data_IF_191175599726
#
_entry.id   IF_191175599726
#
_cell.length_a   1.000
_cell.length_b   1.000
_cell.length_c   1.000
_cell.angle_alpha   90.00
_cell.angle_beta   90.00
_cell.angle_gamma   90.00
#
_symmetry.space_group_name_H-M   'P 1'
#
loop_
_entity.id
_entity.type
_entity.pdbx_description
1 polymer ?
#
# COMPACT_ATOMS: atom_id res chain seq x y z
N UNK A 1 -58.58 13.76 -44.46
CA UNK A 1 -58.17 13.02 -43.14
C UNK A 1 -57.25 11.98 -42.49
N UNK A 2 -56.25 12.93 -43.12
CA UNK A 2 -54.55 11.93 -42.39
C UNK A 2 -53.64 12.79 -41.83
N UNK A 3 -54.19 13.91 -40.99
CA UNK A 3 -52.86 14.82 -39.87
C UNK A 3 -52.71 13.81 -39.21
N UNK A 4 -54.14 13.27 -38.23
CA UNK A 4 -53.41 12.64 -37.02
C UNK A 4 -52.63 11.53 -37.12
N UNK A 5 -52.66 10.34 -37.64
CA UNK A 5 -51.44 9.53 -38.03
C UNK A 5 -50.19 9.71 -38.04
N UNK A 6 -49.78 10.94 -38.76
CA UNK A 6 -48.32 11.34 -38.64
C UNK A 6 -47.88 12.11 -37.42
N UNK A 7 -48.61 12.46 -36.61
CA UNK A 7 -48.31 13.35 -35.53
C UNK A 7 -48.15 12.31 -34.23
N UNK A 8 -49.00 11.02 -34.28
CA UNK A 8 -48.70 10.12 -33.61
C UNK A 8 -47.43 9.28 -33.33
N UNK A 9 -47.52 9.03 -35.19
CA UNK A 9 -45.54 8.70 -35.25
C UNK A 9 -44.84 9.07 -34.76
N UNK A 10 -44.96 10.87 -35.36
CA UNK A 10 -43.49 11.36 -35.04
C UNK A 10 -43.42 11.74 -32.95
N UNK A 11 -44.66 11.60 -32.14
CA UNK A 11 -44.52 11.89 -30.76
C UNK A 11 -43.53 9.96 -30.76
N UNK A 12 -44.71 9.01 -31.07
CA UNK A 12 -43.88 7.70 -30.70
C UNK A 12 -41.99 7.27 -31.12
N UNK A 13 -41.95 8.06 -32.13
CA UNK A 13 -40.43 8.20 -32.57
C UNK A 13 -39.39 8.78 -31.45
N UNK A 14 -40.07 9.94 -31.48
CA UNK A 14 -39.43 11.25 -29.98
C UNK A 14 -39.17 10.41 -28.95
N UNK A 15 -40.32 9.42 -28.62
CA UNK A 15 -40.19 9.01 -27.06
C UNK A 15 -39.27 7.35 -27.51
N UNK A 16 -39.43 7.06 -27.96
CA UNK A 16 -38.25 6.07 -28.68
C UNK A 16 -36.54 6.58 -28.25
N UNK A 17 -36.28 7.52 -29.30
CA UNK A 17 -35.26 8.01 -29.42
C UNK A 17 -34.87 8.87 -27.36
N UNK A 18 -35.88 9.23 -26.76
CA UNK A 18 -35.84 10.03 -25.71
C UNK A 18 -35.51 8.86 -24.60
N UNK A 19 -36.13 7.45 -24.65
CA UNK A 19 -36.35 6.31 -24.25
C UNK A 19 -34.22 5.30 -24.02
N UNK A 20 -33.73 5.73 -25.95
CA UNK A 20 -32.50 5.18 -26.27
C UNK A 20 -31.86 6.18 -25.73
N UNK A 21 -32.05 7.49 -25.63
CA UNK A 21 -30.53 8.03 -24.83
C UNK A 21 -30.74 7.61 -23.10
N UNK A 22 -31.92 8.17 -22.23
CA UNK A 22 -32.17 7.89 -21.46
C UNK A 22 -31.50 6.64 -21.00
N UNK A 23 -31.76 5.29 -21.36
CA UNK A 23 -31.09 3.64 -21.48
C UNK A 23 -29.82 3.96 -21.59
N UNK A 24 -29.10 4.42 -22.61
CA UNK A 24 -27.96 4.78 -23.16
C UNK A 24 -27.22 5.65 -21.60
N UNK A 25 -27.48 6.24 -21.48
CA UNK A 25 -27.26 6.92 -20.28
C UNK A 25 -26.89 6.77 -18.76
N UNK A 26 -28.03 5.47 -18.20
CA UNK A 26 -28.28 4.66 -17.33
C UNK A 26 -27.03 4.00 -17.71
N UNK A 27 -27.09 2.89 -18.51
CA UNK A 27 -26.24 2.09 -19.04
C UNK A 27 -24.78 2.61 -18.65
N UNK A 28 -24.46 3.78 -19.38
CA UNK A 28 -22.86 4.28 -19.11
C UNK A 28 -22.76 4.37 -17.65
N UNK A 29 -23.70 5.26 -16.84
CA UNK A 29 -23.66 5.35 -15.85
C UNK A 29 -22.92 3.82 -14.76
N UNK A 30 -23.67 2.59 -15.00
CA UNK A 30 -23.64 1.71 -14.38
C UNK A 30 -21.85 0.52 -14.81
N UNK A 31 -21.95 1.09 -16.12
CA UNK A 31 -20.18 0.96 -17.07
C UNK A 31 -19.31 1.73 -16.08
N UNK A 32 -19.54 2.69 -15.32
CA UNK A 32 -18.45 3.74 -14.82
C UNK A 32 -18.44 3.36 -13.70
N UNK A 33 -19.09 2.05 -12.90
CA UNK A 33 -18.71 2.13 -11.76
C UNK A 33 -18.33 0.50 -11.55
N UNK A 34 -17.94 0.30 -12.64
CA UNK A 34 -16.84 -0.99 -12.37
C UNK A 34 -14.88 -0.43 -12.75
N UNK A 35 -14.73 0.81 -12.96
CA UNK A 35 -13.62 1.45 -12.81
C UNK A 35 -13.13 0.66 -11.13
N UNK A 36 -13.25 -0.56 -10.94
CA UNK A 36 -12.25 -1.43 -9.78
C UNK A 36 -11.02 -1.08 -10.43
N UNK A 37 -10.06 -0.03 -10.58
CA UNK A 37 -8.68 0.05 -10.49
C UNK A 37 -8.40 -0.79 -10.05
N UNK A 38 -7.34 -1.91 -9.77
CA UNK A 38 -7.07 -3.09 -8.87
C UNK A 38 -5.68 -1.44 -8.65
N UNK A 39 -6.02 0.08 -8.48
CA UNK A 39 -4.80 0.79 -8.38
C UNK A 39 -4.39 1.16 -6.99
N UNK A 40 -3.75 0.58 -6.61
CA UNK A 40 -2.85 0.19 -5.19
C UNK A 40 -2.74 1.62 -4.85
N UNK A 41 -3.54 1.97 -3.85
CA UNK A 41 -4.05 3.24 -3.04
C UNK A 41 -2.99 3.32 -2.07
N UNK A 42 -1.86 4.75 -2.33
CA UNK A 42 -0.75 4.68 -0.82
C UNK A 42 -1.77 5.20 0.10
N UNK A 43 -1.86 4.77 1.12
CA UNK A 43 -2.81 5.21 2.37
C UNK A 43 -2.15 4.57 3.62
N UNK A 44 -1.66 5.42 4.86
CA UNK A 44 -0.86 4.43 5.90
C UNK A 44 -1.69 5.84 6.84
N UNK A 45 -1.55 5.48 8.01
CA UNK A 45 -1.28 6.10 9.31
C UNK A 45 -0.36 5.79 10.15
N UNK A 46 0.74 6.03 10.02
CA UNK A 46 1.67 4.78 10.78
C UNK A 46 2.55 5.62 12.02
N UNK A 47 3.93 5.14 12.66
CA UNK A 47 4.74 5.91 13.24
C UNK A 47 5.82 5.67 12.53
N UNK A 48 6.96 6.72 12.44
CA UNK A 48 8.09 6.38 11.76
C UNK A 48 9.13 6.50 12.64
N UNK A 49 10.16 5.79 12.27
CA UNK A 49 11.58 5.36 13.00
C UNK A 49 12.08 6.26 14.49
N UNK A 50 11.31 7.69 14.27
CA UNK A 50 11.55 8.91 14.90
C UNK A 50 10.39 9.02 15.80
N UNK A 51 9.38 7.78 16.17
CA UNK A 51 7.94 7.55 17.01
C UNK A 51 7.60 8.98 16.49
N UNK A 52 7.36 9.27 15.55
CA UNK A 52 6.46 10.17 14.72
C UNK A 52 5.56 9.99 13.99
N UNK A 53 3.93 9.92 14.74
CA UNK A 53 2.96 9.29 13.87
C UNK A 53 2.87 10.22 12.49
N UNK A 54 2.85 9.34 11.69
CA UNK A 54 2.89 10.08 10.17
C UNK A 54 1.72 9.08 8.93
N UNK A 55 1.60 10.20 8.31
CA UNK A 55 0.40 9.69 7.43
C UNK A 55 1.17 9.74 5.51
N UNK A 56 0.23 9.21 5.02
CA UNK A 56 0.63 9.24 3.51
C UNK A 56 -0.09 10.93 2.84
N UNK A 57 -0.70 11.83 4.04
CA UNK A 57 -1.04 12.93 3.94
C UNK A 57 0.32 14.19 3.81
N UNK A 58 1.23 13.57 4.41
CA UNK A 58 2.29 14.47 4.63
C UNK A 58 2.78 14.18 3.40
N UNK A 59 2.99 13.58 2.96
CA UNK A 59 4.32 13.11 1.26
C UNK A 59 3.21 13.19 0.17
N UNK A 60 2.15 13.70 -0.15
CA UNK A 60 1.44 13.84 -1.14
C UNK A 60 1.90 14.46 -2.35
N UNK A 61 3.18 15.53 -2.29
CA UNK A 61 4.26 15.88 -3.10
C UNK A 61 5.21 15.43 -3.16
N UNK A 62 5.17 14.28 -3.11
CA UNK A 62 6.32 13.47 -3.49
C UNK A 62 6.12 12.11 -3.80
N UNK A 63 7.23 11.67 -4.92
CA UNK A 63 6.80 10.63 -5.57
C UNK A 63 8.10 9.73 -4.56
N UNK A 64 6.96 8.57 -4.26
CA UNK A 64 7.25 7.89 -3.33
C UNK A 64 7.50 6.13 -3.60
N UNK A 65 8.97 5.66 -3.14
CA UNK A 65 9.35 4.51 -3.09
C UNK A 65 9.33 3.74 -1.85
N UNK A 66 8.49 2.82 -2.06
CA UNK A 66 8.08 2.08 -0.77
C UNK A 66 8.89 0.28 -0.92
N UNK A 67 9.48 -0.36 0.25
CA UNK A 67 9.93 -1.16 0.28
C UNK A 67 9.43 -1.87 1.52
N UNK A 68 9.11 -3.28 1.83
CA UNK A 68 8.36 -4.55 3.08
C UNK A 68 9.45 -5.20 2.95
N UNK A 69 9.62 -4.92 4.69
CA UNK A 69 11.01 -5.66 5.43
C UNK A 69 10.58 -6.08 6.87
N UNK A 70 11.96 -6.34 7.22
CA UNK A 70 12.09 -6.51 8.55
C UNK A 70 13.53 -6.25 9.50
N UNK A 71 13.85 -5.94 10.21
CA UNK A 71 15.07 -5.57 10.51
C UNK A 71 16.07 -6.84 10.74
N UNK A 72 15.22 -7.94 11.26
CA UNK A 72 15.95 -9.21 11.26
C UNK A 72 16.54 -10.19 10.47
N UNK A 73 15.78 -9.54 9.06
CA UNK A 73 15.64 -10.36 7.87
C UNK A 73 17.92 -10.03 7.63
N UNK A 74 18.00 -11.50 7.56
CA UNK A 74 19.78 -11.75 7.21
C UNK A 74 20.14 -11.75 6.08
N UNK A 75 19.56 -11.37 4.78
CA UNK A 75 19.62 -11.30 4.48
C UNK A 75 19.29 -10.39 2.76
N UNK A 76 17.99 -10.68 2.82
CA UNK A 76 17.38 -9.87 1.28
C UNK A 76 16.73 -8.15 1.76
N UNK A 77 16.64 -7.90 3.14
CA UNK A 77 16.46 -6.88 3.38
C UNK A 77 17.52 -5.66 4.10
N UNK A 78 18.63 -6.01 4.06
CA UNK A 78 19.79 -5.03 4.05
C UNK A 78 20.71 -5.52 2.75
N UNK A 79 20.22 -5.87 1.99
CA UNK A 79 20.81 -5.76 0.19
C UNK A 79 20.05 -4.80 0.09
N UNK A 80 18.87 -5.06 0.13
CA UNK A 80 17.22 -3.87 -0.26
C UNK A 80 17.99 -2.38 0.53
N UNK A 81 17.85 -2.30 1.31
CA UNK A 81 18.06 -1.01 1.99
C UNK A 81 19.51 -0.65 1.30
N UNK A 82 20.38 -0.84 1.58
CA UNK A 82 21.79 -0.70 0.67
C UNK A 82 21.63 -0.61 -0.85
N UNK A 83 20.89 -1.40 -0.88
CA UNK A 83 19.89 -0.91 -3.12
C UNK A 83 19.63 0.84 -3.13
N UNK A 84 18.24 1.20 -1.99
CA UNK A 84 18.15 2.55 -2.01
C UNK A 84 19.29 3.23 -1.69
N UNK A 85 19.86 2.86 -0.71
CA UNK A 85 21.10 4.28 -0.34
C UNK A 85 21.92 4.25 -1.70
N UNK A 86 22.62 3.23 -2.09
CA UNK A 86 23.16 3.28 -3.26
C UNK A 86 22.26 4.37 -4.76
N UNK A 87 21.10 4.05 -4.44
CA UNK A 87 20.06 4.47 -5.86
C UNK A 87 20.32 6.15 -5.05
N UNK A 88 20.06 6.57 -4.18
CA UNK A 88 20.10 7.77 -3.60
C UNK A 88 21.33 8.60 -3.85
N UNK A 89 22.68 7.91 -3.43
CA UNK A 89 23.94 8.51 -3.84
C UNK A 89 24.33 8.66 -5.32
N UNK A 90 23.67 7.77 -6.11
CA UNK A 90 23.67 7.66 -7.94
C UNK A 90 22.87 8.91 -8.40
N UNK A 91 22.05 9.12 -8.12
CA UNK A 91 21.30 10.15 -8.03
C UNK A 91 21.56 11.56 -8.12
N UNK A 92 22.27 11.83 -6.43
CA UNK A 92 22.65 12.89 -6.59
C UNK A 92 23.94 13.20 -7.21
N UNK A 93 24.95 12.09 -7.06
CA UNK A 93 26.37 11.98 -8.51
C UNK A 93 25.64 12.47 -9.72
N UNK A 94 24.49 11.99 -10.26
CA UNK A 94 23.78 13.01 -11.18
C UNK A 94 22.93 14.05 -11.69
N UNK A 95 23.44 14.60 -10.15
CA UNK A 95 22.72 15.89 -10.10
C UNK A 95 20.95 15.96 -10.60
N UNK A 96 20.60 14.62 -10.60
CA UNK A 96 19.28 14.69 -10.01
C UNK A 96 19.14 14.56 -8.88
N UNK A 97 17.50 15.80 -8.31
CA UNK A 97 17.12 16.12 -7.11
C UNK A 97 16.41 14.77 -6.87
N UNK A 98 16.83 14.42 -5.18
CA UNK A 98 15.85 13.47 -4.92
C UNK A 98 14.94 14.37 -3.98
N UNK A 99 15.25 15.60 -3.53
CA UNK A 99 14.08 16.47 -2.85
C UNK A 99 12.73 15.80 -2.93
N UNK A 100 12.33 15.97 -4.14
CA UNK A 100 10.56 15.73 -4.18
C UNK A 100 10.51 13.87 -4.52
N UNK A 101 11.54 12.78 -3.81
CA UNK A 101 11.17 11.47 -3.76
C UNK A 101 11.70 11.21 -1.67
N UNK A 102 10.57 10.34 -2.31
CA UNK A 102 10.55 9.75 -0.52
C UNK A 102 10.79 7.92 -0.47
N UNK A 103 11.97 8.02 0.08
CA UNK A 103 12.11 6.49 0.13
C UNK A 103 11.11 5.24 1.86
N UNK A 104 10.53 4.93 1.16
CA UNK A 104 9.79 4.03 2.83
C UNK A 104 10.47 2.96 2.99
N UNK A 105 10.88 1.83 4.44
CA UNK A 105 11.26 1.13 4.65
C UNK A 105 9.95 0.74 5.85
N UNK A 106 8.93 0.02 5.67
CA UNK A 106 7.59 -0.82 5.88
C UNK A 106 7.65 -1.97 6.54
N UNK A 107 7.97 -1.84 7.81
CA UNK A 107 8.09 -3.10 8.69
C UNK A 107 6.97 -3.94 8.24
N UNK A 108 7.25 -5.76 8.32
CA UNK A 108 6.50 -6.40 8.12
C UNK A 108 6.58 -7.26 9.54
N UNK A 109 6.85 -6.74 10.62
CA UNK A 109 7.66 -7.12 11.79
C UNK A 109 6.98 -6.58 12.87
N UNK A 110 5.98 -5.99 13.51
CA UNK A 110 6.04 -4.80 14.46
C UNK A 110 6.07 -5.15 15.49
N UNK A 111 6.44 -6.36 15.85
CA UNK A 111 6.62 -6.70 16.96
C UNK A 111 8.01 -6.97 17.33
N UNK A 112 9.07 -6.71 16.69
CA UNK A 112 10.54 -6.62 16.77
C UNK A 112 11.20 -5.23 16.04
N UNK A 113 10.04 -4.53 15.16
CA UNK A 113 10.59 -3.64 14.57
C UNK A 113 10.11 -2.49 15.37
N UNK A 114 10.43 -2.10 16.26
CA UNK A 114 10.25 -0.52 17.11
C UNK A 114 10.54 0.38 16.50
N UNK A 115 10.07 1.78 16.64
CA UNK A 115 10.50 2.99 16.17
C UNK A 115 12.30 2.34 16.39
N UNK A 116 12.90 2.24 17.71
CA UNK A 116 14.17 2.42 17.93
C UNK A 116 15.29 1.08 17.11
N UNK A 117 14.07 0.53 17.02
CA UNK A 117 14.77 -0.47 16.08
C UNK A 117 15.40 -0.21 14.46
N UNK A 118 14.51 0.29 13.91
CA UNK A 118 13.96 0.28 13.03
C UNK A 118 15.51 2.10 12.57
N UNK A 119 15.25 2.83 13.35
CA UNK A 119 15.95 3.73 13.45
C UNK A 119 17.38 3.37 13.13
N UNK A 120 17.98 2.28 14.84
CA UNK A 120 19.52 1.76 14.04
C UNK A 120 19.62 0.53 12.95
N UNK A 121 18.59 0.28 12.67
CA UNK A 121 19.29 -0.52 11.40
C UNK A 121 19.58 0.53 10.05
N UNK A 122 18.34 1.48 9.89
CA UNK A 122 18.59 2.40 9.00
C UNK A 122 19.42 3.38 8.92
N UNK A 123 20.15 3.64 10.59
CA UNK A 123 21.18 4.53 10.01
C UNK A 123 22.37 3.78 9.43
N UNK A 124 22.55 2.50 9.49
CA UNK A 124 23.82 1.99 8.81
C UNK A 124 23.86 1.79 7.28
N UNK A 125 22.80 2.82 6.70
CA UNK A 125 22.53 2.90 5.37
C UNK A 125 22.33 4.32 4.95
N UNK A 126 21.42 4.91 5.37
CA UNK A 126 21.47 6.37 4.53
C UNK A 126 19.84 7.32 5.56
N UNK A 127 20.54 8.04 6.16
CA UNK A 127 19.45 9.07 6.64
C UNK A 127 17.78 9.59 5.64
N UNK A 128 18.17 9.50 4.50
CA UNK A 128 16.82 9.56 3.77
C UNK A 128 15.65 8.55 3.73
N UNK A 129 15.91 7.24 4.62
CA UNK A 129 15.32 6.18 4.16
C UNK A 129 14.71 6.72 5.47
N UNK A 130 12.89 6.23 5.47
CA UNK A 130 12.08 6.38 6.10
C UNK A 130 11.22 5.35 6.90
N UNK A 131 12.03 4.58 8.14
CA UNK A 131 11.07 3.26 8.32
C UNK A 131 9.99 3.44 8.87
N UNK A 132 8.73 3.07 8.79
CA UNK A 132 7.65 2.84 8.96
C UNK A 132 7.06 1.35 9.92
N UNK A 133 6.68 1.78 11.07
CA UNK A 133 6.31 0.95 11.80
C UNK A 133 4.82 1.34 12.68
N UNK A 134 3.64 0.23 13.60
CA UNK A 134 2.82 0.53 13.98
C UNK A 134 2.18 -0.89 14.72
N UNK A 135 1.70 -0.71 15.13
CA UNK A 135 0.46 -1.83 15.68
C UNK A 135 0.37 -2.81 14.44
N UNK A 136 0.06 -3.76 14.05
CA UNK A 136 -0.62 -4.89 13.31
C UNK A 136 -2.43 -4.52 12.60
N UNK A 137 -2.66 -4.16 14.08
CA UNK A 137 -4.04 -3.32 13.07
C UNK A 137 -3.76 -2.30 12.18
N UNK A 138 -2.96 -1.13 12.76
CA UNK A 138 -2.61 -0.07 11.45
C UNK A 138 -2.00 -0.78 10.01
N UNK A 139 -0.86 -1.84 10.51
CA UNK A 139 0.04 -2.51 9.44
C UNK A 139 -0.84 -3.07 8.22
N UNK A 140 -1.85 -4.14 9.39
CA UNK A 140 -2.90 -4.48 7.99
C UNK A 140 -3.30 -4.34 7.08
N UNK A 141 -4.11 -3.21 6.66
CA UNK A 141 -4.57 -2.66 5.61
C UNK A 141 -3.30 -2.11 4.94
N UNK A 142 -2.46 -1.34 5.55
CA UNK A 142 -1.27 -1.43 4.78
C UNK A 142 -0.91 -1.98 3.92
N UNK A 143 -0.18 -3.55 4.31
CA UNK A 143 -0.17 -4.38 3.56
C UNK A 143 -0.95 -5.30 2.39
N UNK A 144 -2.48 -5.30 3.00
CA UNK A 144 -3.37 -5.36 1.90
C UNK A 144 -3.53 -4.28 0.73
N UNK A 145 -3.09 -3.59 0.91
CA UNK A 145 -3.24 -2.64 -0.43
C UNK A 145 -2.36 -2.12 -1.18
N UNK A 146 -0.95 -2.98 -0.49
CA UNK A 146 0.04 -3.31 -1.63
C UNK A 146 0.58 -4.79 -1.87
N UNK A 147 -1.00 -5.39 -1.66
CA UNK A 147 -0.74 -6.57 -1.69
C UNK A 147 0.72 -7.79 -1.07
N UNK A 148 0.98 -6.94 -0.56
CA UNK A 148 2.05 -7.82 0.28
C UNK A 148 1.22 -8.85 1.33
N UNK A 149 1.80 -10.07 1.25
CA UNK A 149 1.76 -11.43 1.63
C UNK A 149 2.69 -11.55 3.06
N UNK A 150 2.17 -11.37 4.15
CA UNK A 150 3.07 -11.76 5.30
C UNK A 150 2.47 -12.70 6.32
N UNK A 151 3.34 -13.95 6.32
CA UNK A 151 3.50 -15.17 6.80
C UNK A 151 4.72 -15.11 8.03
N UNK A 152 4.49 -15.15 9.33
CA UNK A 152 5.31 -15.32 10.32
C UNK A 152 5.85 -16.82 10.11
N UNK A 153 6.82 -17.68 9.76
CA UNK A 153 7.45 -18.42 9.81
C UNK A 153 7.55 -19.14 10.85
N UNK A 154 6.46 -19.30 11.84
CA UNK A 154 6.69 -20.46 13.37
C UNK A 154 6.93 -21.82 13.35
N UNK A 155 8.31 -22.13 13.58
CA UNK A 155 8.28 -23.17 13.79
C UNK A 155 7.30 -24.27 13.87
N UNK A 156 7.20 -25.64 13.56
CA UNK A 156 5.82 -26.24 12.88
C UNK A 156 5.52 -27.04 14.43
N UNK A 157 6.10 -26.79 15.19
CA UNK A 157 5.62 -26.94 16.85
C UNK A 157 4.95 -26.03 17.52
N UNK A 158 4.41 -24.96 16.92
CA UNK A 158 2.83 -24.31 17.57
C UNK A 158 2.23 -23.71 16.41
N UNK A 159 1.74 -24.59 15.89
CA UNK A 159 0.44 -24.19 14.93
C UNK A 159 -0.62 -23.53 15.83
N UNK A 160 -0.79 -21.94 16.52
CA UNK A 160 -1.68 -21.42 16.79
C UNK A 160 -2.56 -21.47 15.91
N UNK A 161 -3.87 -21.25 16.09
CA UNK A 161 -4.91 -20.89 14.78
C UNK A 161 -4.90 -19.53 14.13
N UNK A 162 -4.03 -19.08 12.70
CA UNK A 162 -4.43 -18.14 12.46
C UNK A 162 -5.70 -17.76 11.79
N UNK A 163 -6.70 -18.26 11.89
CA UNK A 163 -8.42 -18.14 11.16
C UNK A 163 -8.82 -17.42 12.43
N UNK A 164 -8.34 -16.58 13.37
CA UNK A 164 -8.90 -15.54 14.13
C UNK A 164 -8.42 -14.27 13.88
N UNK A 165 -8.76 -13.18 13.23
CA UNK A 165 -8.25 -12.12 12.67
C UNK A 165 -8.82 -11.01 13.20
N UNK A 166 -9.53 -11.54 14.58
CA UNK A 166 -10.13 -10.60 15.20
C UNK A 166 -9.53 -10.12 17.31
N UNK A 167 -8.93 -11.60 16.99
CA UNK A 167 -8.39 -10.78 18.92
C UNK A 167 -6.97 -10.49 18.73
N UNK A 168 -6.61 -9.53 19.84
CA UNK A 168 -5.41 -9.15 20.35
C UNK A 168 -5.06 -10.22 20.92
N UNK A 169 -3.69 -10.78 20.23
CA UNK A 169 -3.35 -11.94 20.43
C UNK A 169 -2.14 -11.03 21.52
N UNK A 170 -2.30 -10.80 22.74
CA UNK A 170 -1.05 -10.83 23.76
C UNK A 170 -0.03 -12.03 23.85
N UNK A 171 1.01 -11.79 22.84
CA UNK A 171 2.10 -12.83 22.85
C UNK A 171 2.90 -12.72 23.34
N UNK A 172 3.13 -13.90 24.27
CA UNK A 172 4.38 -14.50 25.18
C UNK A 172 5.59 -13.88 24.24
N UNK A 173 6.79 -13.54 25.02
CA UNK A 173 8.03 -13.02 24.86
C UNK A 173 9.20 -14.02 24.23
N UNK A 174 9.13 -15.52 24.49
CA UNK A 174 9.34 -16.36 24.22
C UNK A 174 10.15 -16.56 23.01
N UNK A 175 9.69 -15.95 21.93
CA UNK A 175 10.06 -16.43 20.16
C UNK A 175 10.78 -15.10 19.82
N UNK A 176 12.27 -14.96 20.46
CA UNK A 176 12.89 -14.03 19.47
C UNK A 176 13.47 -14.75 18.10
N UNK A 177 13.42 -16.24 17.79
CA UNK A 177 14.00 -16.16 16.34
C UNK A 177 13.17 -16.86 15.65
N UNK A 178 12.24 -16.10 15.19
CA UNK A 178 11.50 -16.28 14.32
C UNK A 178 11.33 -15.95 12.69
N UNK A 179 11.60 -16.34 11.62
CA UNK A 179 11.35 -15.50 10.38
C UNK A 179 10.25 -14.86 9.79
N UNK A 180 10.00 -14.04 9.08
CA UNK A 180 8.95 -13.68 8.41
C UNK A 180 9.19 -13.86 7.08
N UNK A 181 8.22 -14.53 6.45
CA UNK A 181 8.11 -15.05 4.81
C UNK A 181 7.44 -13.93 4.60
N UNK A 182 7.59 -12.64 4.08
CA UNK A 182 6.60 -11.95 2.97
C UNK A 182 7.45 -11.41 1.09
N UNK A 183 6.38 -10.89 0.64
CA UNK A 183 6.77 -10.34 -0.19
C UNK A 183 7.58 -8.95 -0.92
N UNK A 184 8.65 -9.09 -1.28
CA UNK A 184 9.88 -8.37 -1.15
C UNK A 184 10.27 -7.90 -2.49
N UNK A 185 9.08 -6.87 -2.86
CA UNK A 185 9.11 -5.94 -4.25
C UNK A 185 9.21 -4.40 -3.99
N UNK A 186 9.69 -3.57 -4.85
CA UNK A 186 9.77 -2.09 -4.82
C UNK A 186 8.31 -1.91 -5.17
N UNK A 187 7.52 -0.54 -4.65
CA UNK A 187 6.50 0.30 -4.92
C UNK A 187 6.81 1.60 -5.54
N UNK A 188 6.74 1.66 -6.42
CA UNK A 188 6.96 3.39 -6.70
C UNK A 188 5.70 4.09 -7.47
N UNK A 189 5.24 5.35 -6.77
CA UNK A 189 4.22 6.07 -6.97
C UNK A 189 4.88 7.31 -6.51
N UNK A 190 3.79 7.96 -7.69
CA UNK A 190 3.65 9.81 -8.19
C UNK A 190 3.53 10.42 -7.65
#
# INVERSE_FOLDING_TARGET
>A
MNFSKNRINQILFLAIVIFAIIAGWSVSELLKKEDSSNDIRVNFNLTNHLGVKTSEKDYQKFSKVFFFGFTYCPDICPISANLIANTIDELKDEQFSTDNIKFFFVTVDPRRDTPKRLNEFLDSFDSEIIGLTGSQKELLPVWKNFFVHVEPSIDSQHQTNLNQADQDIDYEPEIENYMVQHTAFFYIFD
#
